data_IF_883266679934
#
_entry.id   IF_883266679934
#
_cell.length_a   1.000
_cell.length_b   1.000
_cell.length_c   1.000
_cell.angle_alpha   90.00
_cell.angle_beta   90.00
_cell.angle_gamma   90.00
#
_symmetry.space_group_name_H-M   'P 1'
#
loop_
_entity.id
_entity.type
_entity.pdbx_description
1 polymer ?
#
# COMPACT_ATOMS: atom_id res chain seq x y z
N UNK A 1 -7.09 -15.01 -22.78
CA UNK A 1 -8.11 -14.12 -21.03
C UNK A 1 -7.17 -13.08 -21.07
N UNK A 2 -7.64 -11.73 -21.15
CA UNK A 2 -7.30 -10.73 -20.30
C UNK A 2 -6.96 -10.77 -18.40
N UNK A 3 -6.07 -10.27 -18.08
CA UNK A 3 -5.77 -10.22 -16.42
C UNK A 3 -5.69 -9.14 -15.89
N UNK A 4 -6.10 -8.53 -14.81
CA UNK A 4 -6.35 -7.61 -14.39
C UNK A 4 -4.61 -7.17 -14.04
N UNK A 5 -4.32 -8.02 -13.26
CA UNK A 5 -2.42 -7.83 -13.10
C UNK A 5 -1.85 -7.06 -14.18
N UNK A 6 -2.20 -6.96 -15.79
CA UNK A 6 -1.54 -6.36 -16.39
C UNK A 6 -1.95 -4.74 -16.51
N UNK A 7 -2.50 -4.52 -15.29
CA UNK A 7 -3.32 -2.89 -15.60
C UNK A 7 -2.62 -2.49 -14.32
N UNK A 8 -1.87 -3.14 -13.25
CA UNK A 8 -1.07 -2.26 -12.25
C UNK A 8 -0.22 -1.73 -12.80
N UNK A 9 0.65 -0.70 -12.53
CA UNK A 9 1.40 0.45 -12.50
C UNK A 9 2.41 -0.01 -11.74
N UNK A 10 3.85 0.23 -11.94
CA UNK A 10 5.01 0.81 -10.86
C UNK A 10 5.84 1.60 -11.78
N UNK A 11 6.51 1.80 -10.21
CA UNK A 11 7.62 3.30 -10.57
C UNK A 11 8.48 3.34 -9.56
N UNK A 12 9.47 4.28 -9.75
CA UNK A 12 10.14 4.89 -8.66
C UNK A 12 9.37 6.16 -8.02
N UNK A 13 8.64 5.56 -6.66
CA UNK A 13 7.59 6.89 -6.33
C UNK A 13 8.39 8.25 -5.86
N UNK A 14 9.64 8.25 -5.83
CA UNK A 14 10.31 9.73 -5.92
C UNK A 14 9.44 10.87 -7.53
N UNK A 15 9.62 9.91 -8.48
CA UNK A 15 9.01 10.60 -9.30
C UNK A 15 7.75 10.67 -10.00
N UNK A 16 6.93 9.36 -9.12
CA UNK A 16 5.62 9.00 -9.67
C UNK A 16 5.02 8.91 -8.25
N UNK A 17 4.23 10.14 -8.25
CA UNK A 17 3.11 10.29 -6.96
C UNK A 17 1.89 9.12 -6.73
N UNK A 18 1.91 7.86 -7.59
CA UNK A 18 0.95 7.00 -7.30
C UNK A 18 1.12 5.98 -7.00
N UNK A 19 2.53 5.52 -6.38
CA UNK A 19 3.19 4.11 -6.39
C UNK A 19 3.20 3.98 -4.66
N UNK A 20 2.58 3.21 -4.47
CA UNK A 20 2.31 3.44 -2.57
C UNK A 20 3.36 2.74 -1.91
N UNK A 21 3.78 3.78 -0.85
CA UNK A 21 5.47 3.69 -0.53
C UNK A 21 4.98 2.76 0.97
N UNK A 22 5.81 1.46 1.06
CA UNK A 22 5.49 0.49 2.07
C UNK A 22 6.74 1.38 3.08
N UNK A 23 6.46 1.46 4.48
CA UNK A 23 7.23 1.82 5.24
C UNK A 23 7.16 0.77 6.32
N UNK A 24 8.29 0.03 6.34
CA UNK A 24 8.04 -1.08 7.08
C UNK A 24 9.48 -1.41 7.65
N UNK A 25 10.23 -2.01 8.79
CA UNK A 25 11.45 -2.50 9.28
C UNK A 25 12.20 -3.66 8.07
N UNK A 26 13.48 -3.66 7.97
CA UNK A 26 14.10 -4.55 7.11
C UNK A 26 14.03 -5.72 7.89
N UNK A 27 13.98 -6.45 9.10
CA UNK A 27 14.12 -7.06 9.83
C UNK A 27 13.11 -6.92 11.38
N UNK A 28 12.10 -7.98 11.73
CA UNK A 28 11.52 -8.50 12.85
C UNK A 28 11.63 -9.17 13.41
N UNK A 29 11.58 -9.57 14.70
CA UNK A 29 11.22 -10.48 15.86
C UNK A 29 10.03 -11.72 15.34
N UNK A 30 10.21 -13.08 15.22
CA UNK A 30 9.48 -13.92 14.95
C UNK A 30 7.98 -13.82 16.12
N UNK A 31 7.18 -13.74 15.73
CA UNK A 31 5.91 -13.19 16.56
C UNK A 31 5.74 -12.03 17.10
N UNK A 32 6.41 -11.20 17.09
CA UNK A 32 6.89 -9.99 17.31
C UNK A 32 5.71 -8.74 16.46
N UNK A 33 4.90 -8.18 16.63
CA UNK A 33 4.34 -6.78 16.32
C UNK A 33 5.38 -5.89 16.11
N UNK A 34 5.00 -5.48 15.13
CA UNK A 34 5.26 -4.11 14.46
C UNK A 34 4.29 -3.48 13.56
N UNK A 35 4.89 -2.08 13.12
CA UNK A 35 4.06 -1.25 12.52
C UNK A 35 4.60 -1.10 10.91
N UNK A 36 3.11 -0.79 9.93
CA UNK A 36 3.51 -0.87 8.63
C UNK A 36 2.72 0.08 8.08
N UNK A 37 3.36 1.17 7.46
CA UNK A 37 2.71 2.15 6.77
C UNK A 37 2.78 2.26 6.07
N UNK A 38 1.53 2.61 4.98
CA UNK A 38 1.63 2.71 3.34
C UNK A 38 1.06 4.28 3.10
N UNK A 39 1.99 4.54 2.57
CA UNK A 39 1.85 6.51 1.80
C UNK A 39 1.70 6.81 0.61
N UNK A 40 0.77 7.57 0.06
CA UNK A 40 0.99 8.15 -1.35
C UNK A 40 1.19 9.76 -1.12
N UNK A 41 2.29 10.20 -1.61
CA UNK A 41 2.59 11.75 -1.37
C UNK A 41 3.99 12.05 -0.85
N UNK A 42 5.46 11.07 -0.47
CA UNK A 42 5.75 11.00 0.38
C UNK A 42 7.13 11.95 0.00
N UNK A 43 7.19 12.12 -1.54
CA UNK A 43 8.01 13.08 -2.60
C UNK A 43 7.39 14.14 -3.06
N UNK A 44 6.00 13.69 -3.79
CA UNK A 44 5.17 15.06 -4.30
C UNK A 44 3.49 14.38 -3.91
N UNK A 45 2.97 15.54 -3.42
CA UNK A 45 1.72 15.27 -3.14
C UNK A 45 0.68 14.87 -4.49
N UNK A 46 -0.05 13.72 -3.83
CA UNK A 46 -1.20 13.44 -4.99
C UNK A 46 -2.60 14.75 -4.44
N UNK A 47 -3.06 15.51 -5.61
CA UNK A 47 -4.44 15.84 -5.26
C UNK A 47 -5.33 15.23 -4.86
N UNK A 48 -5.93 15.79 -3.60
CA UNK A 48 -7.13 14.92 -3.04
C UNK A 48 -8.14 16.19 -3.24
N UNK A 49 -9.44 16.18 -4.23
CA UNK A 49 -10.69 16.58 -4.57
C UNK A 49 -11.55 15.68 -5.01
N UNK A 50 -12.59 16.04 -4.83
CA UNK A 50 -13.77 15.27 -5.58
C UNK A 50 -13.55 14.58 -7.13
N UNK A 51 -13.00 15.05 -7.71
CA UNK A 51 -12.76 15.04 -8.90
C UNK A 51 -11.07 13.84 -9.57
N UNK A 52 -10.41 14.48 -8.14
CA UNK A 52 -9.25 13.68 -8.48
C UNK A 52 -8.47 13.26 -6.96
N UNK A 53 -8.83 11.64 -6.46
CA UNK A 53 -8.12 11.10 -5.45
C UNK A 53 -7.59 9.79 -4.85
N UNK A 54 -6.65 9.32 -4.23
CA UNK A 54 -6.79 7.92 -3.84
C UNK A 54 -7.76 7.21 -3.25
N UNK A 55 -8.72 6.52 -3.73
CA UNK A 55 -9.39 5.65 -2.86
C UNK A 55 -9.24 4.85 -1.66
N UNK A 56 -8.38 4.21 -1.62
CA UNK A 56 -7.61 2.82 -1.15
C UNK A 56 -6.63 2.32 -0.93
N UNK A 57 -6.07 1.73 -0.39
CA UNK A 57 -4.90 0.76 -0.48
C UNK A 57 -5.49 -0.72 -0.12
N UNK A 58 -4.24 -1.60 -0.37
CA UNK A 58 -4.51 -2.82 0.15
C UNK A 58 -3.27 -3.28 0.62
N UNK A 59 -2.58 -3.84 1.66
CA UNK A 59 -1.55 -4.57 1.81
C UNK A 59 -1.96 -6.16 2.17
N UNK A 60 -0.96 -6.93 1.45
CA UNK A 60 -0.44 -8.22 1.34
C UNK A 60 0.83 -8.94 2.01
N UNK A 61 0.34 -9.56 2.25
CA UNK A 61 2.04 -10.48 2.70
C UNK A 61 2.20 -12.15 1.71
N UNK A 62 3.23 -11.99 1.25
CA UNK A 62 3.10 -13.66 0.61
C UNK A 62 4.53 -14.18 1.33
N UNK A 63 3.81 -15.21 2.55
CA UNK A 63 5.29 -15.87 3.41
C UNK A 63 5.84 -16.22 1.85
N UNK A 64 7.44 -16.73 2.19
CA UNK A 64 8.22 -17.32 1.36
C UNK A 64 7.92 -19.02 1.58
N UNK A 65 8.12 -19.46 0.39
CA UNK A 65 7.71 -20.83 -0.02
C UNK A 65 6.21 -21.09 0.04
N UNK A 66 5.57 -19.72 0.33
CA UNK A 66 3.86 -20.25 0.82
C UNK A 66 3.18 -19.80 -0.60
N UNK A 67 2.16 -20.69 -0.54
CA UNK A 67 1.11 -20.47 -2.13
C UNK A 67 0.78 -19.58 -2.60
N UNK A 68 -0.12 -18.65 -1.56
CA UNK A 68 -1.26 -17.69 -1.72
C UNK A 68 -0.30 -16.53 -1.10
N UNK A 69 -0.57 -15.42 -1.21
CA UNK A 69 -1.25 -14.28 -0.56
C UNK A 69 -2.26 -13.76 0.45
N UNK A 70 -1.59 -13.37 1.66
CA UNK A 70 -2.34 -13.14 2.50
C UNK A 70 -2.63 -11.40 2.86
N UNK A 71 -4.00 -11.43 2.80
CA UNK A 71 -4.81 -9.95 2.69
C UNK A 71 -4.64 -9.10 4.59
N UNK A 72 -3.38 -8.79 4.43
CA UNK A 72 -2.96 -7.94 6.49
C UNK A 72 -3.83 -6.86 6.27
N UNK A 73 -4.50 -6.17 5.43
CA UNK A 73 -5.28 -4.77 5.94
C UNK A 73 -5.85 -4.41 4.17
N UNK A 74 -7.09 -3.64 4.66
CA UNK A 74 -7.84 -2.61 3.27
C UNK A 74 -7.91 -1.12 4.18
N UNK A 75 -7.38 -0.28 3.50
CA UNK A 75 -7.93 1.00 4.13
C UNK A 75 -8.88 1.76 2.94
N UNK A 76 -9.50 2.74 3.63
CA UNK A 76 -10.18 3.32 2.55
C UNK A 76 -10.37 5.00 2.88
N UNK A 77 -10.23 5.87 1.91
CA UNK A 77 -10.14 7.29 2.37
C UNK A 77 -11.35 7.81 1.66
N UNK A 78 -12.29 8.27 2.95
CA UNK A 78 -13.51 8.63 2.01
C UNK A 78 -14.23 10.22 1.92
N UNK A 79 -13.24 11.16 2.18
CA UNK A 79 -13.46 12.19 2.56
C UNK A 79 -12.71 13.19 1.84
N UNK A 80 -13.02 13.48 0.71
CA UNK A 80 -12.53 14.12 -0.94
C UNK A 80 -12.88 16.04 -0.33
N UNK A 81 -13.41 16.63 -0.17
CA UNK A 81 -14.07 17.60 0.19
C UNK A 81 -15.15 18.13 0.68
N UNK A 82 -16.16 17.05 0.83
CA UNK A 82 -17.01 16.97 1.88
C UNK A 82 -17.34 17.99 3.74
N UNK A 83 -17.98 19.14 2.93
CA UNK A 83 -17.52 19.92 4.27
C UNK A 83 -16.59 20.54 4.60
N UNK A 84 -15.65 20.61 3.79
CA UNK A 84 -13.81 21.11 3.67
C UNK A 84 -13.17 20.27 4.62
N UNK A 85 -13.46 18.87 4.38
CA UNK A 85 -12.90 17.79 5.59
C UNK A 85 -12.47 16.65 4.28
N UNK A 86 -10.88 16.10 4.31
CA UNK A 86 -9.98 15.57 3.73
C UNK A 86 -9.51 14.50 4.24
N UNK A 87 -9.37 13.14 3.89
CA UNK A 87 -8.66 12.02 4.76
C UNK A 87 -7.11 12.01 3.82
N UNK A 88 -6.31 11.86 4.13
CA UNK A 88 -4.93 11.76 3.54
C UNK A 88 -4.52 10.27 3.13
N UNK A 89 -4.25 10.43 1.73
CA UNK A 89 -3.80 8.48 1.50
C UNK A 89 -2.50 8.27 2.67
N UNK A 90 -3.10 7.66 3.55
CA UNK A 90 -1.88 7.24 4.25
C UNK A 90 -2.50 5.88 5.57
N UNK A 91 -2.36 4.72 5.38
CA UNK A 91 -2.99 3.77 6.39
C UNK A 91 -1.83 3.58 6.77
N UNK A 92 -2.07 2.99 8.52
CA UNK A 92 -0.80 2.68 9.56
C UNK A 92 -1.43 1.44 10.50
N UNK A 93 -0.99 0.24 9.92
CA UNK A 93 -1.68 -1.35 10.73
C UNK A 93 -0.51 -1.48 11.32
N UNK A 94 -1.05 -2.37 12.29
CA UNK A 94 0.07 -3.28 13.28
C UNK A 94 -0.06 -4.86 12.89
N UNK A 95 0.33 -5.27 12.00
CA UNK A 95 1.00 -7.15 11.76
C UNK A 95 1.64 -7.47 12.64
N UNK A 96 1.78 -9.06 12.49
CA UNK A 96 3.01 -9.78 13.32
C UNK A 96 2.99 -10.92 12.27
N UNK A 97 4.21 -11.29 11.76
CA UNK A 97 4.41 -12.47 11.19
C UNK A 97 5.57 -13.61 11.57
N UNK A 98 5.50 -14.68 11.45
CA UNK A 98 6.32 -15.75 11.57
C UNK A 98 7.29 -16.17 11.20
N UNK A 99 7.27 -15.72 9.85
CA UNK A 99 8.40 -16.17 8.33
C UNK A 99 8.35 -14.70 7.78
N UNK A 100 10.03 -15.16 6.90
CA UNK A 100 9.89 -13.95 6.26
C UNK A 100 9.19 -14.04 4.81
N UNK A 101 9.07 -12.93 4.27
CA UNK A 101 8.45 -12.94 2.99
C UNK A 101 8.70 -11.63 2.33
N UNK A 102 7.41 -11.39 1.50
CA UNK A 102 7.59 -9.85 0.78
C UNK A 102 5.62 -9.33 1.08
N UNK A 103 6.05 -7.90 1.74
CA UNK A 103 4.96 -7.42 1.78
C UNK A 103 4.39 -6.59 0.08
N UNK A 104 3.14 -7.04 -0.18
CA UNK A 104 2.83 -5.70 -1.21
C UNK A 104 1.80 -4.67 -1.21
N UNK A 105 1.90 -3.11 -1.87
CA UNK A 105 1.07 -2.58 -1.28
C UNK A 105 0.62 -2.56 -2.55
N UNK A 106 -1.15 -2.13 -2.36
CA UNK A 106 -1.90 -1.66 -3.67
C UNK A 106 -2.50 -0.21 -3.39
N UNK A 107 -2.85 0.15 -4.45
CA UNK A 107 -3.69 1.21 -4.14
C UNK A 107 -4.16 1.96 -5.56
N UNK A 108 -5.16 2.29 -5.66
CA UNK A 108 -6.37 2.74 -6.79
C UNK A 108 -6.84 4.66 -7.03
N UNK A 109 -6.34 4.82 -7.52
CA UNK A 109 -6.85 6.68 -8.00
C UNK A 109 -7.94 6.42 -8.96
N UNK A 110 -8.70 6.96 -8.71
CA UNK A 110 -10.20 7.05 -9.11
C UNK A 110 -10.09 7.48 -10.49
N UNK A 111 -8.70 8.32 -10.78
CA UNK A 111 -9.20 8.43 -12.78
C UNK A 111 -7.86 7.76 -13.31
N UNK A 112 -6.33 7.77 -12.82
CA UNK A 112 -5.47 6.97 -12.75
C UNK A 112 -5.14 5.16 -12.78
N UNK A 113 -6.11 4.72 -11.87
CA UNK A 113 -6.41 3.02 -11.63
C UNK A 113 -5.03 2.68 -10.95
N UNK A 114 -4.76 1.29 -11.50
CA UNK A 114 -4.40 0.80 -9.92
C UNK A 114 -2.90 0.98 -9.65
N UNK A 115 -2.35 0.79 -9.09
CA UNK A 115 -0.99 1.13 -8.84
C UNK A 115 -0.81 -0.01 -7.60
N UNK A 116 1.19 -0.20 -7.97
CA UNK A 116 1.29 -1.31 -7.37
C UNK A 116 2.88 -0.88 -6.48
N UNK A 117 3.62 -1.25 -5.34
CA UNK A 117 4.93 -1.65 -4.91
C UNK A 117 4.85 -3.02 -3.74
N UNK A 118 6.29 -3.38 -3.80
CA UNK A 118 6.60 -4.44 -2.96
C UNK A 118 7.64 -4.03 -1.87
N UNK A 119 7.87 -4.72 -0.77
CA UNK A 119 9.12 -4.87 0.00
C UNK A 119 9.49 -6.38 0.49
N UNK A 120 10.12 -6.55 0.42
CA UNK A 120 10.97 -7.68 1.47
C UNK A 120 11.17 -7.27 2.79
N UNK A 121 10.86 -8.35 3.55
CA UNK A 121 11.20 -8.40 5.34
C UNK A 121 11.16 -9.80 5.56
N UNK A 122 12.41 -9.53 6.67
CA UNK A 122 13.42 -10.11 7.09
C UNK A 122 12.57 -10.80 8.56
N UNK A 123 12.38 -12.07 9.11
CA UNK A 123 11.66 -12.67 10.32
C UNK A 123 12.79 -13.32 10.88
N UNK A 124 13.39 -13.34 11.62
CA UNK A 124 14.82 -13.42 12.53
C UNK A 124 14.20 -14.16 13.75
#
# INVERSE_FOLDING_TARGET
MKSLGKLFQSGDWKGEKHVPVIHAPEKVNSGEKFEVKISIGDAIGHPNSFEHYIAWFKLFFQPEGGKFPIELATFNFSAHGEGDNLTEPVGLTTVKLNTSGTLYAVSYCNIHGLWENSKEITVE
#
